data_IF_664279723716
#
_entry.id   IF_664279723716
#
_cell.length_a   1.000
_cell.length_b   1.000
_cell.length_c   1.000
_cell.angle_alpha   90.00
_cell.angle_beta   90.00
_cell.angle_gamma   90.00
#
_symmetry.space_group_name_H-M   'P 1'
#
loop_
_entity.id
_entity.type
_entity.pdbx_description
1 polymer ?
#
# COMPACT_ATOMS: atom_id res chain seq x y z
N UNK A 1 -11.36 6.09 -15.14
CA UNK A 1 -12.13 4.58 -13.99
C UNK A 1 -10.96 3.50 -14.33
N UNK A 2 -10.93 2.98 -15.88
CA UNK A 2 -10.23 1.68 -16.64
C UNK A 2 -8.84 1.64 -15.50
N UNK A 3 -7.95 2.39 -15.87
CA UNK A 3 -6.55 2.29 -15.01
C UNK A 3 -6.74 2.21 -13.69
N UNK A 4 -7.67 2.98 -12.93
CA UNK A 4 -7.88 2.59 -11.63
C UNK A 4 -8.10 1.19 -10.86
N UNK A 5 -9.42 1.01 -11.53
CA UNK A 5 -9.69 -0.23 -11.47
C UNK A 5 -8.65 -1.78 -11.52
N UNK A 6 -7.63 -1.59 -12.85
CA UNK A 6 -6.45 -2.32 -12.83
C UNK A 6 -5.43 -1.95 -11.78
N UNK A 7 -5.42 -0.70 -11.39
CA UNK A 7 -4.39 -0.83 -10.40
C UNK A 7 -4.81 -1.64 -8.76
N UNK A 8 -6.44 -1.48 -8.88
CA UNK A 8 -6.80 -1.48 -7.38
C UNK A 8 -6.75 -3.08 -7.85
N UNK A 9 -6.91 -3.89 -8.81
CA UNK A 9 -6.47 -5.44 -9.33
C UNK A 9 -5.47 -5.68 -8.99
N UNK A 10 -4.27 -5.23 -9.29
CA UNK A 10 -3.07 -5.49 -8.76
C UNK A 10 -2.82 -5.75 -7.73
N UNK A 11 -3.15 -4.34 -7.02
CA UNK A 11 -2.83 -4.75 -5.49
C UNK A 11 -3.99 -5.58 -4.87
N UNK A 12 -5.08 -6.20 -5.46
CA UNK A 12 -5.61 -7.19 -5.07
C UNK A 12 -5.63 -8.74 -5.32
N UNK A 13 -4.57 -8.47 -6.18
CA UNK A 13 -3.74 -10.05 -6.40
C UNK A 13 -2.59 -10.47 -5.21
N UNK A 14 -1.67 -9.27 -5.32
CA UNK A 14 -0.86 -9.09 -4.31
C UNK A 14 -1.42 -8.85 -2.54
N UNK A 15 -2.61 -8.38 -2.29
CA UNK A 15 -3.04 -8.60 -1.14
C UNK A 15 -3.15 -10.43 -1.15
N UNK A 16 -3.88 -10.88 -2.09
CA UNK A 16 -4.77 -12.57 -1.75
C UNK A 16 -3.22 -13.14 -1.65
N UNK A 17 -2.29 -12.89 -2.56
CA UNK A 17 -1.26 -13.65 -2.58
C UNK A 17 -0.13 -13.61 -1.00
N UNK A 18 -0.27 -12.67 -0.75
CA UNK A 18 0.34 -12.49 0.78
C UNK A 18 0.26 -12.84 1.90
N UNK A 19 -1.74 -12.65 1.56
CA UNK A 19 -2.12 -13.09 2.36
C UNK A 19 -2.16 -15.31 2.71
N UNK A 20 -2.44 -16.08 1.53
CA UNK A 20 -1.75 -17.24 1.22
C UNK A 20 -0.30 -17.25 2.07
N UNK A 21 0.67 -16.44 1.66
CA UNK A 21 2.25 -16.38 1.92
C UNK A 21 2.69 -16.63 3.21
N UNK A 22 1.81 -15.55 3.79
CA UNK A 22 1.74 -15.47 5.60
C UNK A 22 1.36 -16.55 5.58
N UNK A 23 0.35 -17.09 5.55
CA UNK A 23 -0.30 -18.74 6.01
C UNK A 23 0.48 -19.72 5.98
N UNK A 24 0.98 -20.05 4.96
CA UNK A 24 2.07 -21.33 4.53
C UNK A 24 2.75 -20.86 5.13
N UNK A 25 3.74 -19.87 4.93
CA UNK A 25 5.15 -19.80 5.33
C UNK A 25 5.47 -19.98 6.60
N UNK A 26 4.31 -19.44 7.32
CA UNK A 26 4.33 -19.73 8.54
C UNK A 26 4.40 -20.79 9.73
N UNK A 27 3.46 -21.38 8.93
CA UNK A 27 2.82 -23.06 8.98
C UNK A 27 4.00 -24.11 8.59
N UNK A 28 4.98 -23.70 7.25
CA UNK A 28 6.20 -24.21 6.95
C UNK A 28 7.48 -24.35 7.95
N UNK A 29 7.58 -23.30 8.87
CA UNK A 29 8.73 -23.02 9.60
C UNK A 29 7.93 -22.97 10.87
N UNK A 30 7.13 -23.60 11.67
CA UNK A 30 6.34 -24.30 12.77
C UNK A 30 5.84 -22.94 13.56
N UNK A 31 5.92 -21.45 12.98
CA UNK A 31 5.88 -20.36 13.63
C UNK A 31 4.68 -19.75 14.41
N UNK A 32 4.28 -19.54 15.74
CA UNK A 32 3.13 -19.51 15.93
C UNK A 32 2.53 -17.70 16.59
N UNK A 33 4.16 -17.39 17.23
CA UNK A 33 3.74 -16.10 17.62
C UNK A 33 3.34 -14.69 16.91
N UNK A 34 2.70 -13.45 16.68
CA UNK A 34 2.47 -12.74 15.86
C UNK A 34 3.57 -11.80 15.02
N UNK A 35 3.54 -11.79 14.40
CA UNK A 35 4.65 -11.32 12.74
C UNK A 35 3.91 -10.27 12.15
N UNK A 36 5.24 -9.62 11.34
CA UNK A 36 4.50 -8.27 10.52
C UNK A 36 3.92 -9.05 9.20
N UNK A 37 4.13 -9.55 8.95
CA UNK A 37 3.50 -11.00 7.51
C UNK A 37 2.13 -10.85 7.71
N UNK A 38 1.77 -10.70 8.86
CA UNK A 38 -0.07 -10.71 9.50
C UNK A 38 -0.44 -9.60 8.89
N UNK A 39 0.17 -8.42 8.44
CA UNK A 39 0.02 -6.91 8.45
C UNK A 39 -0.10 -6.74 7.15
N UNK A 40 0.76 -7.30 6.00
CA UNK A 40 0.89 -7.25 4.74
C UNK A 40 -0.01 -7.05 3.84
N UNK A 41 -1.54 -8.38 4.49
CA UNK A 41 -2.68 -8.44 3.37
C UNK A 41 -3.48 -7.12 3.43
N UNK A 42 -3.55 -6.64 4.90
CA UNK A 42 -4.24 -5.90 5.12
C UNK A 42 -3.86 -4.54 4.12
N UNK A 43 -2.52 -4.42 4.53
CA UNK A 43 -2.21 -2.68 4.34
C UNK A 43 -2.61 -3.02 2.52
N UNK A 44 -2.03 -3.72 1.80
CA UNK A 44 -2.29 -4.31 0.18
C UNK A 44 -3.84 -4.11 0.20
N UNK A 45 -4.53 -4.77 0.61
CA UNK A 45 -6.42 -4.67 0.57
C UNK A 45 -6.33 -3.38 0.52
N UNK A 46 -6.33 -2.89 1.63
CA UNK A 46 -6.65 -1.31 2.24
C UNK A 46 -6.58 -0.26 1.58
N UNK A 47 -5.01 -0.44 1.75
CA UNK A 47 -4.68 0.96 0.86
C UNK A 47 -4.26 0.87 -0.73
N UNK A 48 -4.15 -0.40 -0.99
CA UNK A 48 -4.21 -1.19 -2.08
C UNK A 48 -5.31 -1.28 -3.14
N UNK A 49 -6.51 -1.53 -2.86
CA UNK A 49 -7.04 -2.72 -3.48
C UNK A 49 -8.53 -1.15 -3.26
N UNK A 50 -9.31 -1.39 -1.62
CA UNK A 50 -10.14 -0.55 -1.40
C UNK A 50 -9.87 1.14 -1.71
N UNK A 51 -8.64 1.64 -1.43
CA UNK A 51 -8.09 2.87 -2.04
C UNK A 51 -8.73 3.45 -3.22
N UNK A 52 -8.09 2.28 -4.47
CA UNK A 52 -8.41 2.75 -5.81
C UNK A 52 -9.54 2.29 -6.51
N UNK A 53 -10.21 1.39 -5.99
CA UNK A 53 -11.52 1.34 -6.29
C UNK A 53 -12.56 2.46 -5.39
N UNK A 54 -12.55 2.81 -4.55
CA UNK A 54 -13.30 3.95 -4.00
C UNK A 54 -12.82 5.54 -4.82
N UNK A 55 -11.65 5.30 -5.24
CA UNK A 55 -11.00 6.83 -6.37
C UNK A 55 -11.75 6.43 -7.57
N UNK A 56 -11.63 5.33 -8.44
CA UNK A 56 -12.49 4.50 -9.36
C UNK A 56 -14.36 5.60 -9.07
N UNK A 57 -14.62 4.79 -8.31
CA UNK A 57 -15.86 5.46 -8.20
C UNK A 57 -16.11 6.77 -8.21
N UNK A 58 -15.47 7.50 -7.36
CA UNK A 58 -14.91 8.89 -7.83
C UNK A 58 -14.92 9.62 -8.63
N UNK A 59 -14.40 8.95 -9.84
CA UNK A 59 -13.64 9.10 -10.73
C UNK A 59 -15.07 8.89 -11.88
N UNK A 60 -16.00 8.61 -11.67
CA UNK A 60 -17.35 8.30 -12.43
C UNK A 60 -18.17 9.46 -12.17
N UNK A 61 -18.09 10.45 -11.51
CA UNK A 61 -19.25 11.56 -11.02
C UNK A 61 -18.15 12.74 -11.19
N UNK A 62 -16.96 12.36 -11.28
CA UNK A 62 -16.43 14.03 -10.87
C UNK A 62 -15.19 13.96 -11.94
N UNK A 63 -14.20 15.07 -12.25
CA UNK A 63 -13.21 15.85 -12.60
C UNK A 63 -12.14 15.45 -12.09
N UNK A 64 -12.18 13.97 -11.25
CA UNK A 64 -10.68 14.02 -10.79
C UNK A 64 -10.14 13.46 -11.61
N UNK A 65 -9.51 12.74 -12.52
CA UNK A 65 -8.80 12.71 -13.31
C UNK A 65 -7.50 13.66 -13.96
N UNK A 66 -8.69 14.45 -14.63
CA UNK A 66 -8.53 15.95 -14.94
C UNK A 66 -7.25 16.55 -13.87
N UNK A 67 -7.25 16.46 -12.58
CA UNK A 67 -6.60 17.54 -11.91
C UNK A 67 -4.99 16.95 -11.91
N UNK A 68 -4.28 18.25 -12.32
CA UNK A 68 -2.79 17.33 -12.19
C UNK A 68 -2.37 16.81 -11.07
N UNK A 69 -2.86 17.60 -10.12
CA UNK A 69 -2.45 16.71 -8.85
C UNK A 69 -2.49 15.46 -8.21
N UNK A 70 -3.94 14.98 -9.00
CA UNK A 70 -3.91 13.43 -8.67
C UNK A 70 -3.32 12.66 -9.40
N UNK A 71 -2.49 13.26 -10.60
CA UNK A 71 -1.21 12.39 -11.14
C UNK A 71 -0.22 12.27 -10.39
N UNK A 72 0.07 13.27 -9.43
CA UNK A 72 1.68 13.73 -8.49
C UNK A 72 1.08 12.49 -7.46
N UNK A 73 -0.01 12.56 -6.64
CA UNK A 73 -0.55 12.08 -5.63
C UNK A 73 -0.30 10.58 -6.05
N UNK A 74 -0.07 9.98 -7.60
CA UNK A 74 -0.48 8.05 -7.42
C UNK A 74 0.85 8.26 -7.79
N UNK A 75 1.95 9.03 -8.19
CA UNK A 75 3.33 9.13 -8.32
C UNK A 75 3.97 8.70 -6.88
N UNK A 76 3.64 9.64 -6.33
CA UNK A 76 4.42 9.51 -4.68
C UNK A 76 3.55 7.84 -3.73
N UNK A 77 1.83 7.56 -4.20
CA UNK A 77 1.61 6.78 -3.27
C UNK A 77 2.08 5.52 -3.58
N UNK A 78 2.21 5.21 -5.04
CA UNK A 78 2.31 3.81 -5.65
C UNK A 78 3.68 2.96 -4.91
N UNK A 79 5.27 4.27 -5.28
CA UNK A 79 6.07 3.34 -4.58
C UNK A 79 6.30 3.37 -3.26
N UNK A 80 5.78 4.65 -2.54
CA UNK A 80 5.64 4.54 -0.96
C UNK A 80 5.00 3.61 -0.46
N UNK A 81 3.88 2.98 -0.71
CA UNK A 81 3.03 1.56 -0.33
C UNK A 81 3.95 0.76 -0.74
N UNK A 82 4.68 0.39 -2.02
CA UNK A 82 5.15 -1.15 -2.22
C UNK A 82 6.46 -0.83 -1.85
N UNK A 83 7.17 0.32 -1.15
CA UNK A 83 8.11 0.04 -0.03
C UNK A 83 8.02 -0.22 1.30
N UNK A 84 6.65 0.34 1.89
CA UNK A 84 6.30 0.05 2.76
C UNK A 84 5.78 -1.74 2.96
N UNK A 85 5.45 -1.54 2.11
CA UNK A 85 4.89 -3.31 1.57
C UNK A 85 6.22 -4.72 1.85
N UNK A 86 7.55 -4.07 1.19
CA UNK A 86 8.89 -4.29 1.12
C UNK A 86 9.49 -4.34 2.47
N UNK A 87 9.18 -3.52 3.68
CA UNK A 87 9.92 -3.50 4.58
C UNK A 87 9.74 -4.49 5.36
N UNK A 88 7.63 -4.53 5.13
CA UNK A 88 7.08 -5.25 6.12
C UNK A 88 7.51 -6.59 6.07
N UNK A 89 7.56 -7.39 4.75
CA UNK A 89 7.76 -8.00 4.04
C UNK A 89 8.86 -8.66 4.78
N UNK A 90 9.81 -7.88 4.36
CA UNK A 90 11.33 -8.45 5.06
C UNK A 90 11.62 -8.57 5.84
N UNK A 91 11.22 -7.68 7.03
CA UNK A 91 10.90 -7.75 8.66
C UNK A 91 10.28 -9.31 8.90
N UNK A 92 9.46 -9.12 8.52
CA UNK A 92 8.18 -10.26 8.52
C UNK A 92 8.58 -11.78 8.11
N UNK A 93 9.69 -11.39 7.04
CA UNK A 93 10.32 -13.19 6.69
C UNK A 93 11.51 -13.15 7.91
N UNK A 94 11.93 -12.03 8.21
CA UNK A 94 12.99 -12.37 9.29
C UNK A 94 12.81 -12.52 11.10
N UNK A 95 11.62 -11.99 10.97
CA UNK A 95 11.01 -12.14 12.69
C UNK A 95 10.82 -14.28 12.45
N UNK A 96 10.00 -14.66 11.68
CA UNK A 96 9.72 -16.02 11.01
C UNK A 96 10.37 -16.60 11.34
N UNK A 97 12.40 -16.54 10.26
CA UNK A 97 13.23 -17.46 10.49
C UNK A 97 13.98 -17.27 11.93
N UNK A 98 13.38 -16.78 12.77
CA UNK A 98 14.29 -16.28 13.99
C UNK A 98 15.99 -15.64 13.94
N UNK A 99 15.88 -15.20 12.66
CA UNK A 99 17.20 -14.05 12.10
C UNK A 99 17.63 -13.54 13.61
N UNK A 100 18.85 -13.72 14.13
CA UNK A 100 18.84 -12.08 14.79
C UNK A 100 19.74 -10.77 13.99
N UNK A 101 18.73 -10.31 13.75
CA UNK A 101 18.74 -8.80 13.29
C UNK A 101 20.44 -8.24 13.81
N UNK A 102 20.97 -8.07 13.37
CA UNK A 102 22.33 -6.42 13.31
C UNK A 102 21.98 -5.69 13.84
N UNK A 103 22.66 -4.26 14.74
CA UNK A 103 21.58 -3.35 14.98
C UNK A 103 21.65 -2.50 13.44
N UNK A 104 22.56 -2.52 12.83
CA UNK A 104 22.66 -1.94 11.48
C UNK A 104 21.57 -2.76 10.12
N UNK A 105 21.26 -3.18 10.29
CA UNK A 105 20.08 -4.14 9.77
C UNK A 105 18.90 -3.76 10.12
N UNK A 106 18.68 -4.00 11.65
CA UNK A 106 17.24 -2.82 12.13
C UNK A 106 17.47 -1.53 11.60
N UNK A 107 18.38 -0.47 11.97
CA UNK A 107 18.39 0.56 11.25
C UNK A 107 18.24 0.99 9.68
N UNK A 108 18.79 0.32 9.11
CA UNK A 108 18.01 -0.04 7.99
C UNK A 108 16.81 -0.05 7.24
N UNK A 109 15.96 -1.16 8.12
CA UNK A 109 14.64 -1.40 7.51
C UNK A 109 13.67 -0.61 8.79
N UNK A 110 14.30 0.15 9.65
CA UNK A 110 13.29 1.44 10.20
C UNK A 110 13.26 2.13 9.57
N UNK A 111 14.89 2.81 9.25
CA UNK A 111 14.65 3.85 8.04
C UNK A 111 14.17 4.13 6.63
N UNK A 112 14.63 3.06 6.14
CA UNK A 112 13.40 2.93 5.10
C UNK A 112 12.10 2.47 5.31
N UNK A 113 11.35 2.48 6.41
CA UNK A 113 10.21 2.27 6.84
C UNK A 113 9.41 3.47 6.98
N UNK A 114 10.88 4.50 7.76
CA UNK A 114 10.10 5.86 7.55
C UNK A 114 9.83 6.50 6.36
N UNK A 115 10.92 6.07 5.80
CA UNK A 115 10.55 7.35 3.95
C UNK A 115 9.27 6.87 3.86
N UNK A 116 9.06 5.21 3.71
CA UNK A 116 7.99 4.76 3.38
C UNK A 116 6.55 5.44 3.96
N UNK A 117 6.90 5.82 5.10
CA UNK A 117 5.53 6.47 6.10
C UNK A 117 5.35 8.04 5.55
N UNK A 118 6.57 8.41 5.25
CA UNK A 118 6.49 9.78 5.00
C UNK A 118 6.35 10.10 3.69
N UNK A 119 6.43 9.13 3.01
CA UNK A 119 6.11 9.26 1.22
C UNK A 119 4.11 9.55 1.07
N UNK A 120 4.25 7.81 2.06
CA UNK A 120 3.02 7.62 2.19
C UNK A 120 1.48 9.15 2.67
N UNK A 121 2.78 9.54 4.05
CA UNK A 121 1.93 11.12 4.46
C UNK A 121 1.68 11.85 3.62
N UNK A 122 2.80 12.92 2.83
CA UNK A 122 2.45 13.80 1.74
C UNK A 122 1.77 13.31 0.44
N UNK A 123 1.99 12.03 -0.10
CA UNK A 123 0.51 11.23 -0.79
C UNK A 123 -0.72 11.73 -0.07
N UNK A 124 -1.07 11.35 0.95
CA UNK A 124 -2.56 12.25 1.58
C UNK A 124 -2.60 13.24 1.24
N UNK A 125 -1.81 13.83 2.00
CA UNK A 125 -1.99 15.31 2.09
C UNK A 125 -2.61 15.52 0.54
N UNK A 126 -1.77 15.62 -0.33
CA UNK A 126 -1.52 15.75 -1.85
C UNK A 126 -3.39 15.24 -2.19
N UNK A 127 -3.71 14.09 -1.57
CA UNK A 127 -4.99 13.80 -2.38
C UNK A 127 -6.30 14.45 -1.48
N UNK A 128 -6.22 15.20 -0.16
CA UNK A 128 -6.91 15.80 0.53
C UNK A 128 -7.04 17.27 -0.59
N UNK A 129 -5.66 17.95 -1.27
CA UNK A 129 -5.83 18.63 -1.83
C UNK A 129 -6.66 18.34 -2.91
N UNK A 130 -6.14 17.60 -3.93
CA UNK A 130 -7.41 16.87 -4.64
C UNK A 130 -8.69 17.27 -4.82
N UNK A 131 -9.10 16.26 -3.55
CA UNK A 131 -10.18 16.08 -2.99
C UNK A 131 -11.20 17.32 -3.18
N UNK A 132 -10.71 18.15 -2.23
CA UNK A 132 -11.17 19.43 -2.56
C UNK A 132 -11.04 20.69 -3.44
N UNK A 133 -10.33 20.34 -4.64
CA UNK A 133 -10.30 20.60 -6.00
C UNK A 133 -11.66 19.95 -6.85
N UNK A 134 -12.08 19.35 -6.71
CA UNK A 134 -12.83 18.05 -6.99
C UNK A 134 -14.31 18.78 -7.93
N UNK A 135 -14.95 19.02 -8.78
CA UNK A 135 -16.36 19.19 -9.18
C UNK A 135 -16.58 17.82 -9.97
N UNK A 136 -18.30 17.82 -9.81
CA UNK A 136 -19.16 16.77 -10.25
C UNK A 136 -18.94 17.10 -12.04
N UNK A 137 -18.58 16.05 -12.26
CA UNK A 137 -19.03 16.70 -14.28
C UNK A 137 -20.61 16.35 -13.84
N UNK A 138 -21.42 17.24 -14.58
CA UNK A 138 -22.64 16.93 -15.28
C UNK A 138 -23.05 15.31 -16.09
N UNK A 139 -23.75 14.75 -15.62
CA UNK A 139 -23.69 13.42 -16.38
C UNK A 139 -24.28 13.77 -17.82
N UNK A 140 -23.46 13.86 -18.55
CA UNK A 140 -23.91 13.65 -20.14
C UNK A 140 -24.89 12.57 -20.18
#
# INVERSE_FOLDING_TARGET
MKKLVNIAFGYAFLALASGVFFREFTKFNDFTEPTSLSLLHVHLMVLGTFMYLILALFSLSTNLLKIKKFSLFQKIYNPGLLLMVATVLAKGIIEVLGIEMSKGLTATISGISGIAHIALGAAFIILFIVLRQVKLEKSK
#
